data_IF_383212497657
#
_entry.id   IF_383212497657
#
_cell.length_a   1.000
_cell.length_b   1.000
_cell.length_c   1.000
_cell.angle_alpha   90.00
_cell.angle_beta   90.00
_cell.angle_gamma   90.00
#
_symmetry.space_group_name_H-M   'P 1'
#
loop_
_entity.id
_entity.type
_entity.pdbx_description
1 polymer ?
#
# COMPACT_ATOMS: atom_id res chain seq x y z
N UNK A 1 -8.43 36.44 16.97
CA UNK A 1 -7.86 35.18 16.41
C UNK A 1 -8.82 34.37 16.21
N UNK A 2 -9.47 33.98 14.96
CA UNK A 2 -10.62 33.53 15.03
C UNK A 2 -10.67 32.14 14.54
N UNK A 3 -10.71 31.57 15.56
CA UNK A 3 -10.99 30.05 14.88
C UNK A 3 -11.40 29.87 13.30
N UNK A 4 -11.53 29.28 12.70
CA UNK A 4 -12.41 28.49 11.29
C UNK A 4 -13.36 27.66 11.99
N UNK A 5 -14.57 28.22 12.12
CA UNK A 5 -15.70 27.49 12.07
C UNK A 5 -15.69 25.97 11.26
N UNK A 6 -15.32 25.13 11.61
CA UNK A 6 -15.22 23.96 11.01
C UNK A 6 -17.11 23.76 10.31
N UNK A 7 -17.02 23.91 9.06
CA UNK A 7 -18.22 23.71 8.76
C UNK A 7 -19.06 22.37 8.70
N UNK A 8 -20.83 22.49 9.70
CA UNK A 8 -21.02 21.33 9.89
C UNK A 8 -20.97 20.89 8.89
N UNK A 9 -20.94 19.26 8.85
CA UNK A 9 -20.69 18.15 8.35
C UNK A 9 -21.96 17.37 8.09
N UNK A 10 -22.56 17.21 6.76
CA UNK A 10 -24.20 16.21 7.31
C UNK A 10 -23.98 14.77 7.37
N UNK A 11 -24.81 14.04 7.91
CA UNK A 11 -25.14 12.81 7.72
C UNK A 11 -24.66 12.44 6.79
N UNK A 12 -24.03 10.93 6.69
CA UNK A 12 -24.09 10.29 5.51
C UNK A 12 -25.28 9.56 5.15
N UNK A 13 -25.63 9.16 4.18
CA UNK A 13 -26.74 8.72 3.75
C UNK A 13 -27.31 7.55 4.13
N UNK A 14 -28.60 7.37 4.19
CA UNK A 14 -28.80 5.50 4.33
C UNK A 14 -28.81 5.26 3.36
N UNK A 15 -28.40 5.32 2.25
CA UNK A 15 -28.39 4.63 0.58
C UNK A 15 -28.32 3.50 0.68
N UNK A 16 -28.97 2.72 -0.01
CA UNK A 16 -28.99 0.87 -0.47
C UNK A 16 -27.90 1.16 -2.06
N UNK A 17 -26.87 0.83 -1.76
CA UNK A 17 -26.08 0.71 -2.97
C UNK A 17 -26.85 -0.41 -4.01
N UNK A 18 -26.66 -0.51 -5.28
CA UNK A 18 -27.46 -1.36 -5.84
C UNK A 18 -27.22 -2.81 -5.60
N UNK A 19 -27.77 -3.91 -6.15
CA UNK A 19 -27.17 -5.63 -5.82
C UNK A 19 -25.55 -5.23 -6.87
N UNK A 20 -25.60 -4.89 -7.47
CA UNK A 20 -24.11 -4.81 -8.38
C UNK A 20 -22.90 -4.20 -7.99
N UNK A 21 -23.73 -3.09 -7.10
CA UNK A 21 -22.49 -2.42 -6.25
C UNK A 21 -22.06 -2.54 -4.79
N UNK A 22 -20.65 -2.60 -4.63
CA UNK A 22 -20.47 -2.69 -3.32
C UNK A 22 -20.29 -1.23 -2.62
N UNK A 23 -20.47 -1.16 -1.27
CA UNK A 23 -20.56 0.39 -0.61
C UNK A 23 -19.64 0.29 0.49
N UNK A 24 -18.81 1.58 0.90
CA UNK A 24 -17.56 0.92 1.98
C UNK A 24 -17.78 2.32 2.60
N UNK A 25 -17.59 2.76 3.37
CA UNK A 25 -16.85 3.88 4.10
C UNK A 25 -15.33 3.68 4.87
N UNK A 26 -14.59 5.20 4.49
CA UNK A 26 -13.69 5.08 4.53
C UNK A 26 -13.77 6.39 5.80
N UNK A 27 -13.41 6.23 7.10
CA UNK A 27 -13.67 6.63 8.37
C UNK A 27 -11.92 7.67 8.63
N UNK A 28 -11.91 8.71 9.19
CA UNK A 28 -10.56 9.27 9.07
C UNK A 28 -10.94 10.18 10.20
N UNK A 29 -9.88 10.48 11.10
CA UNK A 29 -9.52 11.70 11.97
C UNK A 29 -9.84 13.35 11.48
N UNK A 30 -10.12 14.14 12.70
CA UNK A 30 -10.27 15.48 11.98
C UNK A 30 -9.47 16.18 11.72
N UNK A 31 -8.03 16.14 11.67
CA UNK A 31 -7.28 16.50 10.95
C UNK A 31 -6.62 16.15 9.99
N UNK A 32 -7.24 15.40 8.93
CA UNK A 32 -7.21 15.18 8.06
C UNK A 32 -7.69 15.95 6.93
N UNK A 33 -7.00 17.03 5.79
CA UNK A 33 -7.41 17.78 5.16
C UNK A 33 -8.38 17.01 3.89
N UNK A 34 -9.44 17.23 3.11
CA UNK A 34 -9.85 16.59 2.23
C UNK A 34 -9.12 16.53 0.53
N UNK A 35 -8.34 17.70 0.57
CA UNK A 35 -6.92 17.91 -0.14
C UNK A 35 -5.58 16.41 -0.21
N UNK A 36 -5.50 15.93 1.27
CA UNK A 36 -5.16 14.85 1.17
C UNK A 36 -5.95 13.32 0.80
N UNK A 37 -6.92 13.53 0.89
CA UNK A 37 -7.41 12.51 0.34
C UNK A 37 -7.44 12.59 -1.12
N UNK A 38 -7.54 13.49 -1.84
CA UNK A 38 -7.25 14.19 -3.20
C UNK A 38 -6.35 13.51 -3.68
N UNK A 39 -5.18 14.02 -2.78
CA UNK A 39 -3.60 13.62 -3.86
C UNK A 39 -3.29 12.03 -3.37
N UNK A 40 -4.04 11.61 -2.47
CA UNK A 40 -3.66 9.96 -2.59
C UNK A 40 -4.39 9.38 -3.57
N UNK A 41 -5.70 10.09 -4.04
CA UNK A 41 -6.41 9.29 -4.84
C UNK A 41 -5.96 9.62 -6.46
N UNK A 42 -5.16 11.04 -6.81
CA UNK A 42 -4.76 11.24 -8.02
C UNK A 42 -3.12 10.27 -8.21
N UNK A 43 -2.23 9.75 -7.31
CA UNK A 43 -1.38 8.82 -6.80
C UNK A 43 -1.36 7.78 -7.25
N UNK A 44 -2.80 7.51 -7.15
CA UNK A 44 -3.25 6.05 -7.67
C UNK A 44 -4.06 5.93 -8.64
N UNK A 45 -5.14 6.70 -9.43
CA UNK A 45 -5.63 6.94 -10.25
C UNK A 45 -5.43 7.59 -11.16
N UNK A 46 -5.36 7.48 -12.22
CA UNK A 46 -5.14 8.31 -13.50
C UNK A 46 -6.57 8.97 -13.99
N UNK A 47 -7.62 8.49 -13.67
CA UNK A 47 -8.86 9.21 -13.72
C UNK A 47 -9.26 10.02 -12.73
N UNK A 48 -9.07 10.19 -11.55
CA UNK A 48 -8.76 10.96 -9.86
C UNK A 48 -9.45 12.21 -10.41
N UNK A 49 -10.50 12.41 -10.17
CA UNK A 49 -11.08 13.79 -10.10
C UNK A 49 -12.01 14.11 -9.36
N UNK A 50 -12.44 15.64 -9.09
CA UNK A 50 -13.91 16.10 -8.27
C UNK A 50 -14.61 16.22 -9.60
N UNK A 51 -15.38 15.53 -9.51
CA UNK A 51 -16.93 16.04 -10.15
C UNK A 51 -17.48 17.22 -9.73
N UNK A 52 -17.49 17.00 -7.74
CA UNK A 52 -18.16 18.63 -7.35
C UNK A 52 -16.57 18.76 -5.93
N UNK A 53 -16.28 19.71 -6.70
CA UNK A 53 -15.17 19.73 -5.25
C UNK A 53 -16.05 20.82 -4.22
N UNK A 54 -15.27 20.29 -3.05
CA UNK A 54 -15.87 20.48 -1.59
C UNK A 54 -15.97 21.94 -1.62
N UNK A 55 -16.50 22.81 -0.65
CA UNK A 55 -16.75 24.55 -0.78
C UNK A 55 -15.18 24.61 -0.02
N UNK A 56 -14.34 25.17 -0.59
CA UNK A 56 -13.22 26.40 0.08
C UNK A 56 -11.94 25.23 -0.26
N UNK A 57 -12.00 24.31 -0.85
CA UNK A 57 -11.01 23.61 -1.19
C UNK A 57 -10.46 23.65 -2.45
N UNK A 58 -8.94 24.12 -2.64
CA UNK A 58 -8.06 24.16 -4.30
C UNK A 58 -8.03 22.99 -4.63
N UNK A 59 -8.85 22.17 -6.13
CA UNK A 59 -8.55 20.71 -6.15
C UNK A 59 -7.97 20.60 -7.04
N UNK A 60 -7.01 19.84 -7.00
CA UNK A 60 -5.47 19.54 -7.98
C UNK A 60 -5.73 19.57 -8.95
N UNK A 61 -7.24 18.95 -9.17
CA UNK A 61 -7.58 18.79 -10.83
C UNK A 61 -8.75 20.29 -10.86
N UNK A 62 -9.10 20.25 -11.97
CA UNK A 62 -10.21 21.87 -12.35
C UNK A 62 -11.12 20.92 -11.95
N UNK A 63 -12.17 21.09 -11.23
CA UNK A 63 -13.66 20.30 -10.79
C UNK A 63 -14.63 21.19 -11.91
N UNK A 64 -15.76 21.17 -12.29
CA UNK A 64 -16.61 21.27 -13.30
C UNK A 64 -17.52 21.93 -12.37
N UNK A 65 -17.77 22.12 -11.19
CA UNK A 65 -18.48 23.33 -10.17
C UNK A 65 -17.70 22.63 -8.32
N UNK A 66 -18.17 23.95 -7.90
CA UNK A 66 -17.86 23.41 -6.26
C UNK A 66 -18.73 23.27 -5.96
N UNK A 67 -19.32 22.34 -4.62
CA UNK A 67 -20.29 22.07 -4.11
C UNK A 67 -21.01 23.29 -3.14
N UNK A 68 -22.22 23.26 -2.87
CA UNK A 68 -22.98 23.83 -2.44
C UNK A 68 -22.09 24.40 -0.76
N UNK A 69 -23.21 24.80 -0.04
CA UNK A 69 -23.25 25.04 1.11
C UNK A 69 -23.84 24.06 1.92
N UNK A 70 -23.10 22.92 2.64
CA UNK A 70 -23.61 21.67 2.96
C UNK A 70 -23.93 20.68 1.80
N UNK A 71 -23.63 20.65 0.72
CA UNK A 71 -23.00 19.23 0.03
C UNK A 71 -22.27 19.29 -0.13
N UNK A 72 -21.59 17.80 -0.08
CA UNK A 72 -20.91 16.87 -0.28
C UNK A 72 -19.96 16.87 -1.54
N UNK A 73 -18.50 16.73 -1.41
CA UNK A 73 -17.81 16.72 -2.46
C UNK A 73 -18.01 15.51 -3.04
N UNK A 74 -18.09 15.00 -4.35
CA UNK A 74 -17.82 13.99 -5.02
C UNK A 74 -16.14 13.79 -6.13
N UNK A 75 -15.26 12.83 -5.17
CA UNK A 75 -14.27 12.64 -6.44
C UNK A 75 -14.37 11.02 -6.62
N UNK A 76 -14.32 11.24 -8.23
CA UNK A 76 -14.26 10.06 -8.97
C UNK A 76 -12.94 9.40 -8.94
N UNK A 77 -12.78 8.59 -8.90
CA UNK A 77 -11.35 7.66 -9.41
C UNK A 77 -11.71 7.05 -10.70
N UNK A 78 -12.54 6.30 -10.63
CA UNK A 78 -12.97 5.63 -12.80
C UNK A 78 -14.28 6.17 -12.74
N UNK A 79 -14.64 5.37 -13.93
CA UNK A 79 -15.82 5.64 -14.55
C UNK A 79 -17.25 4.85 -14.04
N UNK A 80 -16.84 4.11 -12.83
CA UNK A 80 -17.66 3.29 -12.18
C UNK A 80 -17.47 3.42 -10.68
N UNK A 81 -16.61 3.72 -10.10
CA UNK A 81 -15.99 4.38 -8.45
C UNK A 81 -16.21 5.64 -8.34
N UNK A 82 -16.91 6.49 -7.07
CA UNK A 82 -16.85 7.57 -6.35
C UNK A 82 -16.52 7.23 -4.83
N UNK A 83 -16.26 8.75 -4.46
CA UNK A 83 -16.09 8.56 -2.88
C UNK A 83 -17.05 9.79 -2.68
N UNK A 84 -17.93 9.89 -2.18
CA UNK A 84 -18.70 10.92 -1.61
C UNK A 84 -18.16 11.68 -0.22
N UNK A 85 -18.19 12.67 0.03
CA UNK A 85 -17.82 13.68 1.35
C UNK A 85 -16.97 14.53 1.27
N UNK A 86 -16.19 14.96 2.54
CA UNK A 86 -16.80 14.51 3.47
C UNK A 86 -18.13 14.79 4.44
N UNK A 87 -18.87 13.92 5.03
CA UNK A 87 -20.08 13.59 6.15
C UNK A 87 -19.35 13.49 7.73
N UNK A 88 -20.06 13.81 8.04
CA UNK A 88 -20.02 13.70 9.64
C UNK A 88 -20.58 12.03 9.77
N UNK A 89 -19.53 11.47 11.05
CA UNK A 89 -19.72 10.17 11.71
C UNK A 89 -20.79 9.27 11.66
N UNK A 90 -21.90 10.07 11.78
CA UNK A 90 -23.37 9.57 11.83
C UNK A 90 -24.49 9.08 10.41
N UNK A 91 -24.69 8.40 10.30
CA UNK A 91 -25.80 7.99 10.06
C UNK A 91 -26.78 8.94 9.65
N UNK A 92 -27.75 9.54 8.27
CA UNK A 92 -29.09 10.24 8.32
C UNK A 92 -29.84 9.42 9.59
N UNK A 93 -30.03 8.25 10.08
CA UNK A 93 -31.08 8.00 11.08
C UNK A 93 -30.51 8.40 12.44
N UNK A 94 -29.44 8.85 12.63
CA UNK A 94 -28.36 8.99 13.67
C UNK A 94 -27.97 7.86 14.34
N UNK A 95 -27.45 6.92 13.36
CA UNK A 95 -27.21 5.36 13.97
C UNK A 95 -25.56 5.89 14.04
N UNK A 96 -24.83 5.81 14.92
CA UNK A 96 -23.20 5.16 14.28
C UNK A 96 -22.96 3.70 13.79
N UNK A 97 -22.71 3.63 12.44
CA UNK A 97 -22.84 2.67 11.82
C UNK A 97 -21.49 1.68 12.05
N UNK A 98 -20.83 2.05 14.11
CA UNK A 98 -20.34 1.49 13.87
C UNK A 98 -18.46 1.11 13.98
N UNK A 99 -18.49 2.35 13.72
CA UNK A 99 -17.36 3.16 13.34
C UNK A 99 -16.28 3.55 14.29
N UNK A 100 -14.58 3.58 14.33
CA UNK A 100 -14.03 3.35 15.60
C UNK A 100 -14.19 5.02 16.36
N UNK A 101 -13.72 4.81 17.68
CA UNK A 101 -13.87 6.12 18.30
C UNK A 101 -12.48 7.47 17.18
N UNK A 102 -13.15 8.47 18.03
CA UNK A 102 -12.25 9.27 16.95
C UNK A 102 -12.02 9.54 15.42
N UNK A 103 -13.25 8.87 14.92
CA UNK A 103 -13.73 9.53 13.69
C UNK A 103 -14.63 10.55 13.81
N UNK A 104 -14.05 11.74 13.04
CA UNK A 104 -14.72 12.81 12.64
C UNK A 104 -15.03 12.92 11.43
N UNK A 105 -14.78 12.17 10.56
CA UNK A 105 -15.04 12.45 9.34
C UNK A 105 -15.32 11.42 8.09
N UNK A 106 -16.05 11.11 7.10
CA UNK A 106 -16.49 9.54 6.38
C UNK A 106 -16.63 10.33 5.39
N UNK A 107 -15.87 9.56 4.57
CA UNK A 107 -16.09 8.90 2.69
C UNK A 107 -16.66 7.48 2.70
N UNK A 108 -18.30 8.26 1.60
CA UNK A 108 -19.10 6.81 1.21
C UNK A 108 -18.44 6.71 -0.12
N UNK A 109 -17.67 5.33 -0.37
CA UNK A 109 -17.07 4.77 -1.13
C UNK A 109 -18.16 3.55 -2.26
N UNK A 110 -18.44 4.15 -3.17
CA UNK A 110 -19.14 3.24 -4.05
C UNK A 110 -18.48 2.80 -5.47
N UNK A 111 -18.44 1.21 -5.70
CA UNK A 111 -17.57 0.90 -6.26
C UNK A 111 -18.70 -0.62 -7.13
N UNK A 112 -18.33 -1.26 -8.25
CA UNK A 112 -18.21 -2.51 -9.10
C UNK A 112 -18.28 -3.22 -7.51
N UNK A 113 -19.30 -4.33 -7.12
CA UNK A 113 -19.19 -5.52 -6.91
C UNK A 113 -18.68 -6.88 -7.64
N UNK A 114 -17.67 -7.02 -6.97
CA UNK A 114 -16.30 -7.79 -7.43
C UNK A 114 -15.88 -9.08 -6.78
N UNK A 115 -16.49 -10.72 -6.27
CA UNK A 115 -16.41 -11.39 -5.74
C UNK A 115 -15.59 -12.26 -6.46
N UNK A 116 -14.37 -12.79 -5.93
CA UNK A 116 -13.99 -14.15 -6.55
C UNK A 116 -14.03 -14.95 -5.20
N UNK A 117 -12.65 -15.99 -5.00
CA UNK A 117 -12.62 -17.41 -4.23
C UNK A 117 -12.62 -16.79 -2.74
N UNK A 118 -12.60 -17.51 -2.07
CA UNK A 118 -12.71 -17.04 -0.71
C UNK A 118 -11.14 -17.13 -0.57
N UNK A 119 -10.90 -16.30 0.75
CA UNK A 119 -9.39 -16.49 1.10
C UNK A 119 -8.91 -17.54 1.07
N UNK A 120 -7.48 -17.79 0.83
CA UNK A 120 -6.73 -19.43 1.17
C UNK A 120 -6.45 -19.68 2.67
N UNK A 121 -6.89 -20.65 3.40
CA UNK A 121 -6.79 -21.27 4.51
C UNK A 121 -5.29 -20.97 5.52
N UNK A 122 -5.03 -20.66 6.02
CA UNK A 122 -3.72 -20.37 7.00
C UNK A 122 -2.88 -19.32 5.53
N UNK A 123 -2.94 -18.61 4.68
CA UNK A 123 -2.56 -17.25 4.54
C UNK A 123 -2.81 -16.20 5.11
N UNK A 124 -1.72 -15.37 4.81
CA UNK A 124 -1.32 -14.29 6.05
C UNK A 124 -2.73 -13.18 5.27
N UNK A 125 -2.92 -12.47 6.56
CA UNK A 125 -4.35 -11.09 6.66
C UNK A 125 -3.52 -10.23 6.99
N UNK A 126 -2.69 -9.24 7.04
CA UNK A 126 -2.12 -8.76 7.59
C UNK A 126 -2.62 -7.46 7.79
N UNK A 127 -3.98 -6.97 7.06
CA UNK A 127 -4.67 -5.76 6.61
C UNK A 127 -6.48 -6.44 7.57
N UNK A 128 -6.32 -7.59 7.52
CA UNK A 128 -7.67 -8.29 7.71
C UNK A 128 -8.73 -8.04 6.89
N UNK A 129 -8.57 -7.98 5.73
CA UNK A 129 -9.31 -8.40 4.35
C UNK A 129 -9.48 -9.64 3.86
N UNK A 130 -8.87 -10.82 4.60
CA UNK A 130 -9.60 -11.91 4.44
C UNK A 130 -10.67 -12.28 5.28
N UNK A 131 -10.41 -11.80 6.56
CA UNK A 131 -11.51 -12.14 7.91
C UNK A 131 -12.27 -10.79 7.31
N UNK A 132 -12.57 -9.78 6.67
CA UNK A 132 -13.51 -9.11 5.90
C UNK A 132 -14.52 -9.46 4.80
N UNK A 133 -13.74 -10.32 4.09
CA UNK A 133 -14.30 -10.83 3.33
C UNK A 133 -14.23 -12.23 3.56
N UNK A 134 -15.00 -13.20 4.18
CA UNK A 134 -14.74 -14.77 4.33
C UNK A 134 -14.97 -15.30 3.02
N UNK A 135 -15.98 -15.04 2.58
CA UNK A 135 -17.17 -15.66 1.42
C UNK A 135 -16.63 -15.41 0.03
N UNK A 136 -15.85 -14.53 -0.28
CA UNK A 136 -15.00 -14.18 -1.96
C UNK A 136 -14.54 -12.84 -1.79
N UNK A 137 -13.05 -12.95 -1.82
CA UNK A 137 -12.24 -11.91 -1.96
C UNK A 137 -13.04 -11.11 -2.75
N UNK A 138 -12.34 -9.30 -2.87
CA UNK A 138 -12.79 -8.65 -3.76
C UNK A 138 -11.85 -8.74 -4.88
N UNK A 139 -12.28 -8.77 -6.29
CA UNK A 139 -11.41 -8.62 -7.26
C UNK A 139 -11.67 -7.41 -8.08
N UNK A 140 -10.94 -7.15 -9.28
CA UNK A 140 -10.88 -6.97 -10.16
C UNK A 140 -11.02 -4.89 -9.81
N UNK A 141 -11.87 -3.91 -10.19
CA UNK A 141 -12.31 -3.12 -9.52
C UNK A 141 -12.18 -3.19 -8.18
N UNK A 142 -12.74 -3.88 -7.68
CA UNK A 142 -13.25 -3.64 -6.13
C UNK A 142 -11.83 -3.83 -5.44
N UNK A 143 -10.96 -4.99 -5.60
CA UNK A 143 -9.89 -5.08 -5.20
C UNK A 143 -9.38 -3.98 -5.53
N UNK A 144 -9.02 -3.50 -6.67
CA UNK A 144 -8.35 -2.05 -6.33
C UNK A 144 -8.34 -0.83 -5.03
N UNK A 145 -9.95 -0.88 -4.90
CA UNK A 145 -10.43 0.35 -4.66
C UNK A 145 -9.91 -0.02 -3.02
N UNK A 146 -10.19 -1.46 -2.26
CA UNK A 146 -10.29 -1.74 -1.17
C UNK A 146 -8.96 -2.16 -0.87
N UNK A 147 -7.85 -2.33 -1.65
CA UNK A 147 -6.07 -2.06 -1.46
C UNK A 147 -5.89 -0.79 -1.59
N UNK A 148 -6.54 -0.08 -2.00
CA UNK A 148 -6.17 2.06 -2.11
C UNK A 148 -6.79 2.27 -0.32
N UNK A 149 -7.97 1.74 -0.58
CA UNK A 149 -8.41 2.37 0.95
C UNK A 149 -7.60 2.03 2.02
N UNK A 150 -6.78 0.54 2.34
CA UNK A 150 -6.22 0.22 3.32
C UNK A 150 -5.00 1.16 3.12
N UNK A 151 -4.46 1.51 2.70
CA UNK A 151 -3.27 2.31 2.22
C UNK A 151 -3.65 3.81 2.81
N UNK A 152 -4.83 4.24 2.11
CA UNK A 152 -4.99 5.54 2.89
C UNK A 152 -5.30 5.70 4.07
N UNK A 153 -6.11 4.67 4.55
CA UNK A 153 -5.77 4.53 6.22
C UNK A 153 -5.08 4.24 6.82
N UNK A 154 -4.42 3.82 6.34
CA UNK A 154 -2.98 3.46 7.15
C UNK A 154 -1.93 4.78 7.03
N UNK A 155 -2.26 5.57 6.20
CA UNK A 155 -1.20 6.64 5.88
C UNK A 155 -1.88 7.83 6.76
N UNK A 156 -3.10 8.50 6.83
CA UNK A 156 -3.96 8.79 7.42
C UNK A 156 -4.41 8.99 8.98
N UNK A 157 -3.83 7.46 9.31
CA UNK A 157 -4.29 6.75 10.76
C UNK A 157 -5.98 6.69 10.64
N UNK A 158 -6.70 6.12 10.01
CA UNK A 158 -8.24 6.11 9.40
C UNK A 158 -8.17 4.87 9.62
N UNK A 159 -9.95 4.00 9.00
CA UNK A 159 -10.25 3.01 9.13
C UNK A 159 -11.17 2.58 8.27
N UNK A 160 -12.02 1.62 7.69
CA UNK A 160 -12.46 1.10 6.90
C UNK A 160 -13.55 0.58 7.08
N UNK A 161 -14.62 0.24 6.79
CA UNK A 161 -15.80 -0.22 7.17
C UNK A 161 -16.38 -0.63 5.64
N UNK A 162 -16.36 -2.04 6.00
CA UNK A 162 -16.67 -2.75 4.12
C UNK A 162 -18.03 -3.06 4.27
N UNK A 163 -18.99 -3.54 3.25
CA UNK A 163 -19.97 -3.63 2.49
C UNK A 163 -21.14 -3.42 3.77
N UNK A 164 -20.79 -2.02 3.68
CA UNK A 164 -22.72 -1.52 4.54
C UNK A 164 -23.75 -1.68 3.69
N UNK A 165 -23.97 -1.58 2.33
CA UNK A 165 -25.03 -2.01 1.51
C UNK A 165 -25.81 -3.48 1.88
N UNK A 166 -24.60 -4.43 2.97
CA UNK A 166 -25.44 -5.93 2.54
C UNK A 166 -25.29 -6.22 3.97
N UNK A 167 -27.10 -6.21 4.49
CA UNK A 167 -27.17 -6.44 5.45
C UNK A 167 -27.30 -7.87 5.66
N UNK A 168 -26.54 -8.55 4.80
CA UNK A 168 -26.35 -9.99 5.76
C UNK A 168 -24.97 -10.35 5.52
N UNK A 169 -24.00 -9.35 5.05
CA UNK A 169 -22.69 -9.13 5.67
C UNK A 169 -22.68 -8.68 6.70
N UNK A 170 -21.74 -9.54 7.81
CA UNK A 170 -21.10 -8.97 9.21
C UNK A 170 -20.40 -7.60 8.77
N UNK A 171 -21.05 -6.46 9.42
CA UNK A 171 -20.24 -5.10 9.79
C UNK A 171 -18.85 -5.39 10.40
N UNK A 172 -17.99 -4.98 9.67
CA UNK A 172 -16.82 -5.31 9.47
C UNK A 172 -15.96 -4.26 9.07
N UNK A 173 -15.30 -3.99 9.99
CA UNK A 173 -14.15 -2.46 10.05
C UNK A 173 -12.34 -3.21 10.47
N UNK A 174 -11.84 -2.35 9.06
CA UNK A 174 -10.35 -2.76 9.00
C UNK A 174 -9.68 -1.41 9.52
N UNK A 175 -8.91 -1.63 10.56
CA UNK A 175 -7.74 -0.26 10.92
C UNK A 175 -6.49 -0.80 10.57
N UNK A 176 -6.09 -0.46 9.72
CA UNK A 176 -4.66 -0.95 9.47
C UNK A 176 -3.73 -0.41 9.99
N UNK A 177 -2.79 -1.33 10.76
CA UNK A 177 -1.51 -0.45 11.34
C UNK A 177 -0.47 0.38 10.60
N UNK A 178 -0.33 1.72 11.15
CA UNK A 178 0.06 2.39 10.62
C UNK A 178 1.50 2.38 10.18
N UNK A 179 2.67 1.73 11.40
CA UNK A 179 3.25 0.87 11.37
C UNK A 179 3.56 0.11 10.79
N UNK A 180 3.18 -0.53 9.89
CA UNK A 180 3.70 -1.86 8.60
C UNK A 180 4.56 -0.84 7.67
N UNK A 181 4.18 0.53 7.49
CA UNK A 181 4.73 0.88 6.30
C UNK A 181 6.00 1.31 7.10
N UNK A 182 6.76 0.39 6.42
CA UNK A 182 8.32 0.78 7.03
C UNK A 182 9.21 1.20 5.75
N UNK A 183 9.21 0.62 4.45
CA UNK A 183 9.65 0.73 3.50
C UNK A 183 9.31 2.06 2.93
N UNK A 184 10.50 2.23 1.64
CA UNK A 184 10.54 3.73 1.33
C UNK A 184 11.51 3.47 0.00
N UNK A 185 10.85 4.57 -1.19
CA UNK A 185 12.04 4.29 -2.60
C UNK A 185 12.23 5.93 -3.16
N UNK A 186 13.30 6.14 -3.54
CA UNK A 186 13.68 7.25 -3.71
C UNK A 186 14.28 6.94 -5.31
N UNK A 187 13.32 7.96 -6.46
CA UNK A 187 13.30 7.95 -7.59
C UNK A 187 14.49 9.07 -7.95
N UNK A 188 15.46 9.10 -9.10
CA UNK A 188 16.17 9.92 -9.05
C UNK A 188 16.80 9.77 -10.55
N UNK A 189 17.38 11.01 -11.13
CA UNK A 189 17.95 10.66 -12.46
C UNK A 189 19.45 10.38 -12.29
N UNK A 190 19.70 10.22 -11.19
CA UNK A 190 21.24 10.20 -11.26
C UNK A 190 21.75 8.42 -10.40
N UNK A 191 22.51 8.20 -11.33
CA UNK A 191 22.91 6.73 -11.10
C UNK A 191 24.25 6.97 -10.37
N UNK A 192 24.10 6.04 -9.06
CA UNK A 192 24.79 5.73 -8.37
C UNK A 192 26.22 4.54 -8.82
N UNK A 193 27.22 4.80 -8.82
CA UNK A 193 28.30 3.20 -8.64
C UNK A 193 28.32 2.53 -7.48
N UNK A 194 28.02 1.28 -7.39
CA UNK A 194 28.10 0.85 -5.98
C UNK A 194 28.45 0.77 -5.25
N UNK A 195 30.27 1.21 -4.94
CA UNK A 195 30.97 1.68 -4.42
C UNK A 195 30.47 3.17 -4.24
N UNK A 196 30.04 3.98 -4.69
CA UNK A 196 29.57 4.96 -4.09
C UNK A 196 28.12 5.12 -3.58
N UNK A 197 27.20 4.52 -3.58
CA UNK A 197 26.03 4.17 -2.70
C UNK A 197 26.44 3.52 -1.75
N UNK A 198 27.40 2.14 -1.65
CA UNK A 198 28.15 1.58 -0.08
C UNK A 198 28.91 3.18 0.75
N UNK A 199 29.02 3.60 -0.02
CA UNK A 199 30.19 4.91 0.94
C UNK A 199 28.54 6.08 1.60
N UNK A 200 28.01 6.04 0.94
CA UNK A 200 26.44 6.73 1.22
C UNK A 200 26.21 6.22 2.51
N UNK A 201 25.86 4.66 1.95
CA UNK A 201 25.09 4.22 3.15
C UNK A 201 25.92 3.57 4.28
N UNK A 202 26.86 3.55 4.22
CA UNK A 202 28.27 3.56 5.34
C UNK A 202 28.09 4.37 5.90
N UNK A 203 27.83 5.76 5.52
CA UNK A 203 28.29 6.93 6.52
C UNK A 203 27.20 6.86 7.21
N UNK A 204 25.75 6.28 7.26
CA UNK A 204 24.54 5.58 8.28
C UNK A 204 24.64 4.48 8.86
N UNK A 205 25.28 3.62 8.35
CA UNK A 205 25.58 2.33 9.43
C UNK A 205 26.73 1.66 9.04
N UNK A 206 27.62 1.28 9.53
CA UNK A 206 29.36 0.95 9.12
C UNK A 206 29.38 -0.71 8.87
N UNK A 207 28.29 -1.71 8.99
CA UNK A 207 28.24 -2.95 8.78
C UNK A 207 27.35 -3.12 7.05
N UNK A 208 27.28 -2.13 6.42
CA UNK A 208 26.87 -2.20 5.49
C UNK A 208 27.48 -3.21 4.29
N UNK A 209 27.26 -3.57 3.67
CA UNK A 209 27.95 -4.64 2.52
C UNK A 209 27.60 -4.40 0.95
N UNK A 210 28.27 -4.48 0.16
CA UNK A 210 27.14 -4.83 -1.52
C UNK A 210 27.01 -6.45 -1.35
N UNK A 211 25.42 -6.61 -1.86
CA UNK A 211 25.14 -7.76 -2.37
C UNK A 211 25.22 -7.92 -4.08
N UNK A 212 26.70 -7.75 -4.09
CA UNK A 212 26.88 -8.29 -5.24
C UNK A 212 27.61 -9.61 -5.53
N UNK A 213 27.95 -10.15 -4.65
CA UNK A 213 28.35 -11.64 -4.24
C UNK A 213 27.47 -12.05 -3.97
N UNK A 214 26.70 -13.16 -4.94
CA UNK A 214 25.55 -13.86 -4.60
C UNK A 214 26.34 -15.44 -4.24
N UNK A 215 26.26 -16.36 -3.70
CA UNK A 215 26.27 -17.70 -4.05
C UNK A 215 25.61 -18.30 -4.66
N UNK A 216 26.77 -19.29 -5.45
CA UNK A 216 25.60 -20.36 -6.73
C UNK A 216 24.26 -21.06 -5.91
N UNK A 217 23.08 -20.74 -6.54
CA UNK A 217 22.00 -20.97 -6.33
C UNK A 217 22.26 -22.38 -6.27
N UNK A 218 21.60 -23.33 -5.19
CA UNK A 218 21.57 -24.83 -5.24
C UNK A 218 20.69 -25.64 -5.69
N UNK A 219 19.90 -25.16 -6.33
CA UNK A 219 18.71 -26.12 -6.58
C UNK A 219 17.76 -25.73 -5.51
N UNK A 220 16.59 -25.95 -5.01
CA UNK A 220 15.34 -26.42 -4.42
C UNK A 220 15.89 -27.65 -3.35
N UNK A 221 15.68 -27.46 -2.56
CA UNK A 221 16.05 -28.73 -1.57
C UNK A 221 15.05 -30.03 -2.10
N UNK A 222 15.90 -30.98 -2.35
CA UNK A 222 15.35 -32.04 -2.69
C UNK A 222 14.48 -32.93 -2.08
N UNK A 223 13.79 -33.10 -3.03
CA UNK A 223 12.20 -34.16 -2.69
C UNK A 223 10.97 -32.71 -2.50
N UNK A 224 10.89 -31.70 -2.97
CA UNK A 224 10.29 -30.51 -2.47
C UNK A 224 8.91 -30.57 -2.95
N UNK A 225 8.96 -31.58 -4.14
CA UNK A 225 7.94 -31.82 -5.49
C UNK A 225 7.17 -33.10 -4.83
N UNK A 226 7.90 -33.81 -4.16
CA UNK A 226 7.33 -35.67 -3.70
C UNK A 226 6.28 -35.47 -2.66
N UNK A 227 6.67 -34.95 -1.97
CA UNK A 227 5.36 -34.46 -0.46
C UNK A 227 4.51 -33.48 -0.85
N UNK A 228 3.01 -34.19 -0.28
CA UNK A 228 2.18 -32.84 0.10
C UNK A 228 2.66 -31.52 0.88
N UNK A 229 2.22 -30.30 0.00
CA UNK A 229 2.79 -29.16 0.72
C UNK A 229 2.19 -29.31 2.31
N UNK A 230 1.15 -29.83 2.31
CA UNK A 230 0.33 -29.34 3.65
C UNK A 230 -0.72 -30.78 3.96
N UNK A 231 -1.35 -30.85 4.85
CA UNK A 231 -2.16 -31.90 4.96
C UNK A 231 -3.63 -31.54 4.77
N UNK A 232 -3.75 -32.65 4.12
CA UNK A 232 -4.94 -32.47 3.13
C UNK A 232 -5.14 -31.78 1.37
N UNK A 233 -3.60 -31.48 0.92
CA UNK A 233 -3.44 -31.63 -0.04
C UNK A 233 -4.51 -32.02 -1.38
N UNK A 234 -5.06 -31.82 -1.93
CA UNK A 234 -5.75 -32.47 -3.36
C UNK A 234 -5.07 -32.17 -4.85
N UNK A 235 -4.11 -32.05 -4.80
CA UNK A 235 -3.37 -32.15 -6.00
C UNK A 235 -2.94 -33.55 -5.96
N UNK A 236 -2.82 -33.62 -7.72
CA UNK A 236 -2.62 -34.73 -8.18
C UNK A 236 -0.81 -35.05 -7.81
N UNK A 237 -0.13 -35.90 -7.69
CA UNK A 237 0.86 -36.25 -7.03
C UNK A 237 1.77 -35.93 -8.57
N UNK A 238 1.09 -36.41 -9.59
CA UNK A 238 2.08 -36.09 -11.18
C UNK A 238 2.18 -34.97 -11.27
N UNK A 239 1.02 -34.19 -11.40
CA UNK A 239 1.23 -32.83 -11.99
C UNK A 239 1.62 -31.86 -10.71
N UNK A 240 1.76 -32.43 -9.63
CA UNK A 240 3.06 -31.67 -8.63
C UNK A 240 4.48 -31.86 -8.59
N UNK A 241 4.86 -33.08 -9.56
CA UNK A 241 5.59 -33.27 -9.83
C UNK A 241 6.57 -33.12 -11.21
N UNK A 242 5.32 -32.22 -12.04
CA UNK A 242 5.02 -31.90 -13.20
C UNK A 242 5.01 -30.01 -13.24
N UNK A 243 4.70 -29.47 -12.27
CA UNK A 243 4.76 -28.02 -11.83
C UNK A 243 6.05 -27.83 -11.36
N UNK A 244 6.84 -29.03 -10.24
CA UNK A 244 7.98 -28.63 -9.73
C UNK A 244 9.14 -28.36 -10.78
N UNK A 245 9.19 -29.81 -11.66
CA UNK A 245 9.98 -29.53 -12.82
C UNK A 245 9.96 -28.88 -14.01
N UNK A 246 8.75 -28.06 -14.16
CA UNK A 246 8.70 -26.39 -14.80
C UNK A 246 9.14 -25.78 -13.97
N UNK A 247 8.89 -25.72 -12.78
CA UNK A 247 9.76 -24.30 -12.38
C UNK A 247 11.08 -24.59 -12.16
N UNK A 248 12.09 -26.02 -12.06
CA UNK A 248 13.25 -25.67 -12.28
C UNK A 248 13.52 -25.70 -13.85
N UNK A 249 12.80 -25.83 -14.51
CA UNK A 249 13.43 -25.36 -15.91
C UNK A 249 13.41 -23.95 -16.17
N UNK A 250 12.27 -23.03 -15.85
CA UNK A 250 12.24 -21.60 -15.73
C UNK A 250 13.46 -21.40 -14.91
N UNK A 251 14.19 -21.49 -13.80
CA UNK A 251 14.63 -20.88 -12.98
C UNK A 251 16.39 -21.53 -13.63
N UNK A 252 16.68 -22.83 -14.10
CA UNK A 252 17.88 -22.47 -15.00
C UNK A 252 17.78 -21.63 -15.99
N UNK A 253 16.50 -22.02 -17.11
CA UNK A 253 16.79 -20.66 -18.25
C UNK A 253 17.25 -19.31 -17.45
N UNK A 254 16.42 -18.86 -16.33
CA UNK A 254 16.96 -17.83 -16.07
C UNK A 254 18.32 -17.32 -15.42
N UNK A 255 18.71 -18.77 -14.81
CA UNK A 255 20.55 -18.64 -14.33
C UNK A 255 21.62 -18.86 -15.99
N UNK A 256 20.74 -19.79 -16.92
CA UNK A 256 21.76 -20.02 -17.86
C UNK A 256 21.57 -18.89 -19.18
N UNK A 257 20.56 -17.95 -18.81
CA UNK A 257 20.26 -17.02 -19.68
C UNK A 257 21.51 -15.74 -20.29
N UNK A 258 22.26 -15.80 -18.91
CA UNK A 258 23.34 -14.74 -19.41
C UNK A 258 22.71 -13.04 -19.51
N UNK A 259 21.75 -12.91 -19.14
CA UNK A 259 20.99 -11.50 -18.48
C UNK A 259 21.99 -11.08 -17.24
N UNK A 260 22.31 -9.77 -18.30
CA UNK A 260 23.47 -8.47 -17.20
C UNK A 260 22.76 -8.02 -16.30
N UNK A 261 22.94 -8.37 -14.81
CA UNK A 261 22.46 -7.72 -14.05
C UNK A 261 22.44 -6.21 -14.28
N UNK A 262 20.77 -5.13 -14.20
CA UNK A 262 20.76 -4.09 -13.91
C UNK A 262 20.37 -3.18 -13.34
N UNK A 263 21.24 -3.65 -12.06
CA UNK A 263 20.63 -3.23 -10.81
C UNK A 263 21.90 -3.83 -9.62
N UNK A 264 21.98 -3.61 -8.65
CA UNK A 264 22.87 -4.10 -7.25
C UNK A 264 22.06 -3.79 -6.00
N UNK A 265 22.65 -4.59 -5.51
CA UNK A 265 21.94 -4.19 -3.91
C UNK A 265 23.29 -4.08 -2.96
N UNK A 266 22.29 -3.43 -1.69
CA UNK A 266 23.52 -3.00 -0.50
C UNK A 266 22.62 -4.07 0.75
N UNK A 267 22.82 -4.69 1.98
CA UNK A 267 22.60 -5.38 2.80
C UNK A 267 22.94 -4.44 4.22
N UNK A 268 22.38 -4.67 5.13
CA UNK A 268 22.32 -4.34 6.73
C UNK A 268 21.50 -5.09 7.94
N UNK A 269 22.39 -6.02 8.00
CA UNK A 269 22.19 -6.83 8.92
C UNK A 269 21.88 -6.58 10.55
N UNK A 270 20.60 -6.62 10.42
CA UNK A 270 19.91 -6.04 11.92
C UNK A 270 20.15 -7.07 13.24
N UNK A 271 20.54 -8.46 12.63
CA UNK A 271 20.60 -9.38 14.04
C UNK A 271 19.31 -9.81 13.74
N UNK A 272 18.74 -9.54 15.42
CA UNK A 272 17.71 -10.27 15.54
C UNK A 272 16.19 -9.14 14.73
N UNK A 273 16.75 -8.22 14.64
CA UNK A 273 15.61 -7.33 14.16
C UNK A 273 15.27 -7.68 12.70
N UNK A 274 15.79 -8.57 11.66
CA UNK A 274 15.98 -8.50 10.13
C UNK A 274 16.91 -8.10 9.45
N UNK A 275 16.71 -7.85 8.52
CA UNK A 275 17.43 -7.09 7.19
C UNK A 275 17.17 -6.11 6.50
N UNK A 276 17.98 -5.37 6.11
CA UNK A 276 17.24 -3.50 5.41
C UNK A 276 18.81 -3.74 3.93
N UNK A 277 17.49 -4.13 3.01
CA UNK A 277 18.31 -4.04 1.94
C UNK A 277 17.53 -2.70 1.21
N UNK A 278 18.88 -2.36 0.04
CA UNK A 278 19.14 -1.41 -0.33
C UNK A 278 19.12 -1.58 -2.28
N UNK A 279 17.36 -1.88 -2.77
CA UNK A 279 17.95 -2.36 -4.29
C UNK A 279 18.18 -1.01 -5.19
N UNK A 280 19.32 -1.20 -5.93
CA UNK A 280 19.12 0.13 -6.55
C UNK A 280 19.04 -0.58 -8.23
N UNK A 281 18.23 -0.03 -9.14
CA UNK A 281 18.45 0.04 -10.75
C UNK A 281 17.27 0.69 -11.44
N UNK A 282 17.34 0.13 -12.52
CA UNK A 282 16.49 1.10 -13.52
C UNK A 282 14.86 0.60 -13.35
N UNK A 283 14.09 1.80 -13.51
CA UNK A 283 13.16 1.66 -13.01
C UNK A 283 11.82 2.70 -14.62
N UNK A 284 11.32 1.84 -15.48
CA UNK A 284 10.46 2.40 -16.37
C UNK A 284 8.63 2.19 -15.71
N UNK A 285 8.54 1.98 -14.84
CA UNK A 285 6.94 1.70 -13.99
C UNK A 285 6.93 3.06 -13.34
N UNK A 286 6.97 4.10 -13.61
CA UNK A 286 6.95 5.30 -12.14
C UNK A 286 5.62 4.87 -11.45
N UNK A 287 5.34 5.50 -10.21
CA UNK A 287 4.40 5.99 -9.47
C UNK A 287 3.77 7.16 -10.60
N UNK A 288 2.23 7.18 -11.04
CA UNK A 288 1.51 7.58 -11.91
C UNK A 288 2.03 9.79 -11.68
N UNK A 289 2.41 9.84 -10.03
CA UNK A 289 2.75 11.39 -9.55
C UNK A 289 4.15 11.60 -10.54
N UNK A 290 4.91 10.47 -10.97
CA UNK A 290 6.38 11.04 -11.22
C UNK A 290 6.34 10.79 -12.56
N UNK A 291 5.09 10.35 -13.51
CA UNK A 291 5.39 10.52 -14.94
C UNK A 291 5.22 11.90 -15.79
N UNK A 292 4.70 12.66 -15.26
CA UNK A 292 4.62 13.85 -15.48
C UNK A 292 5.84 15.39 -15.12
N UNK A 293 6.96 14.29 -14.76
CA UNK A 293 7.95 15.32 -14.19
C UNK A 293 9.33 14.78 -15.46
N UNK A 294 9.66 16.27 -16.02
CA UNK A 294 10.04 16.35 -16.86
C UNK A 294 11.65 14.99 -16.89
N UNK A 295 12.13 15.31 -15.78
CA UNK A 295 13.41 14.25 -15.44
C UNK A 295 13.17 12.80 -15.56
N UNK A 296 12.30 12.43 -15.48
CA UNK A 296 11.54 11.28 -15.08
C UNK A 296 10.94 10.86 -16.37
N UNK A 297 11.08 11.21 -17.30
CA UNK A 297 9.88 11.02 -18.65
C UNK A 297 10.26 10.29 -19.72
N UNK A 298 11.95 9.42 -18.92
CA UNK A 298 12.21 8.10 -20.02
C UNK A 298 12.84 7.21 -18.96
N UNK A 299 11.84 7.00 -17.62
CA UNK A 299 12.31 6.04 -16.94
C UNK A 299 13.16 7.30 -15.66
N UNK A 300 13.47 6.08 -14.86
CA UNK A 300 13.97 7.06 -13.08
C UNK A 300 14.95 5.65 -13.12
N UNK A 301 16.38 6.49 -11.83
CA UNK A 301 16.75 5.30 -10.81
C UNK A 301 15.91 5.32 -9.74
N UNK A 302 15.34 3.39 -9.58
CA UNK A 302 14.71 3.43 -8.00
C UNK A 302 15.84 2.78 -6.83
N UNK A 303 16.02 4.04 -5.77
CA UNK A 303 16.69 2.98 -5.05
C UNK A 303 15.57 2.77 -3.57
N UNK A 304 14.83 0.96 -3.48
CA UNK A 304 14.33 0.67 -3.06
C UNK A 304 14.88 0.51 -1.41
N UNK A 305 14.19 1.19 -0.15
CA UNK A 305 15.08 0.61 1.06
C UNK A 305 13.86 -0.35 1.58
N UNK A 306 14.15 -1.34 1.79
CA UNK A 306 13.25 -2.41 2.28
C UNK A 306 13.43 -2.90 3.73
N UNK A 307 12.91 -3.43 4.40
CA UNK A 307 12.80 -3.96 5.67
C UNK A 307 12.41 -4.99 5.45
N UNK A 308 13.28 -6.51 5.35
CA UNK A 308 12.75 -7.51 5.43
C UNK A 308 12.62 -8.33 7.33
N UNK A 309 11.67 -8.51 7.85
CA UNK A 309 11.49 -9.13 9.15
C UNK A 309 11.99 -10.38 9.24
N UNK A 310 12.72 -11.11 9.87
CA UNK A 310 12.59 -12.93 10.28
C UNK A 310 12.04 -13.68 10.21
N UNK A 311 10.59 -13.49 10.76
CA UNK A 311 9.47 -13.97 10.31
C UNK A 311 8.64 -13.68 9.63
N UNK A 312 8.43 -13.79 8.55
CA UNK A 312 8.05 -13.54 7.39
C UNK A 312 6.71 -14.12 7.76
N UNK A 313 6.07 -14.83 8.65
CA UNK A 313 4.51 -15.30 8.28
C UNK A 313 4.23 -14.29 9.71
N UNK A 314 4.67 -13.90 10.54
CA UNK A 314 4.02 -13.38 11.59
C UNK A 314 4.10 -11.60 11.11
N UNK A 315 4.74 -11.74 10.11
CA UNK A 315 4.46 -10.39 9.27
C UNK A 315 3.27 -9.81 8.32
N UNK A 316 2.98 -11.26 8.13
CA UNK A 316 1.79 -11.36 7.28
C UNK A 316 0.30 -11.55 8.47
N UNK A 317 0.65 -11.57 10.05
CA UNK A 317 -0.37 -11.48 10.86
C UNK A 317 -0.76 -10.17 11.00
N UNK A 318 -2.51 -10.21 11.38
CA UNK A 318 -3.03 -8.60 11.75
C UNK A 318 -2.86 -8.26 12.71
N UNK A 319 -2.68 -8.98 14.27
CA UNK A 319 -1.85 -8.72 15.28
C UNK A 319 -0.99 -9.61 15.28
N UNK A 320 0.47 -8.80 15.10
CA UNK A 320 1.70 -9.16 15.61
C UNK A 320 2.40 -9.26 16.63
N UNK A 321 2.97 -9.59 17.28
CA UNK A 321 4.20 -9.92 18.36
C UNK A 321 4.63 -8.38 19.15
N UNK A 322 4.41 -8.26 19.98
CA UNK A 322 5.49 -6.90 20.47
C UNK A 322 6.87 -6.91 20.00
N UNK A 323 7.66 -8.44 20.63
CA UNK A 323 9.13 -8.12 19.87
C UNK A 323 9.22 -7.75 17.97
N UNK A 324 8.25 -8.07 17.57
CA UNK A 324 8.37 -7.86 16.09
C UNK A 324 7.86 -6.29 15.41
N UNK A 325 6.42 -5.39 16.72
CA UNK A 325 6.53 -3.86 16.55
C UNK A 325 7.61 -3.52 16.92
N UNK A 326 8.99 -4.00 18.33
CA UNK A 326 9.94 -3.11 18.58
C UNK A 326 10.84 -3.38 17.50
N UNK A 327 10.76 -4.48 16.66
CA UNK A 327 11.99 -4.56 15.64
C UNK A 327 11.80 -4.15 14.31
N UNK A 328 10.45 -3.54 14.07
CA UNK A 328 9.74 -2.98 13.18
C UNK A 328 9.77 -1.47 13.23
N UNK A 329 9.54 -0.95 14.51
CA UNK A 329 9.60 0.53 14.90
C UNK A 329 11.48 1.21 15.01
N UNK A 330 12.89 -0.14 15.32
CA UNK A 330 13.95 -0.10 14.35
C UNK A 330 14.62 0.24 13.45
N UNK A 331 13.56 -0.51 12.78
CA UNK A 331 13.65 -0.47 11.45
C UNK A 331 13.47 0.32 10.61
N UNK A 332 12.13 0.72 10.97
CA UNK A 332 11.41 2.53 10.63
C UNK A 332 12.72 3.74 10.58
N UNK A 333 12.59 3.38 11.95
CA UNK A 333 14.21 4.47 11.84
C UNK A 333 15.54 4.69 11.32
N UNK A 334 15.80 3.09 10.59
CA UNK A 334 17.09 2.88 10.05
C UNK A 334 16.87 3.23 8.67
N UNK A 335 15.37 2.59 7.90
CA UNK A 335 15.24 2.75 6.35
C UNK A 335 14.76 4.34 6.37
N UNK A 336 14.77 4.97 7.14
CA UNK A 336 14.48 6.58 7.14
C UNK A 336 15.47 7.47 6.94
N UNK A 337 16.41 7.06 7.77
CA UNK A 337 17.80 7.70 7.95
C UNK A 337 18.76 6.96 6.58
N UNK A 338 18.83 6.16 5.94
CA UNK A 338 19.40 5.33 4.66
C UNK A 338 18.57 6.19 3.44
N UNK A 339 17.50 6.50 3.37
CA UNK A 339 16.31 6.59 2.59
C UNK A 339 16.91 8.51 2.34
N UNK A 340 16.82 9.05 3.79
CA UNK A 340 17.81 10.58 3.44
C UNK A 340 18.25 10.99 3.26
N UNK A 341 19.82 9.63 3.61
CA UNK A 341 21.01 9.95 3.18
C UNK A 341 21.37 9.44 1.98
N UNK A 342 20.10 9.06 1.12
CA UNK A 342 20.48 8.17 -0.45
C UNK A 342 19.59 9.47 -0.74
N UNK A 343 18.69 10.37 -0.10
CA UNK A 343 17.91 11.45 -1.36
C UNK A 343 19.01 12.66 -1.58
N UNK A 344 19.62 12.63 0.32
CA UNK A 344 21.07 13.69 0.20
C UNK A 344 22.07 13.83 -0.94
N UNK A 345 22.23 13.01 -1.51
CA UNK A 345 23.70 12.22 -2.46
C UNK A 345 22.60 12.79 -4.09
N UNK A 346 21.50 12.25 -4.09
CA UNK A 346 20.91 11.83 -5.25
C UNK A 346 19.73 12.64 -5.97
N UNK A 347 19.10 13.34 -5.18
CA UNK A 347 18.12 14.39 -5.19
C UNK A 347 16.94 13.74 -5.91
N UNK A 348 15.99 14.31 -6.21
CA UNK A 348 14.90 13.68 -7.01
C UNK A 348 13.47 13.31 -6.24
N UNK A 349 12.41 12.49 -6.10
CA UNK A 349 11.39 12.27 -5.12
C UNK A 349 11.33 11.05 -4.34
N UNK A 350 10.97 11.25 -2.87
CA UNK A 350 10.72 9.94 -2.21
C UNK A 350 9.04 9.81 -2.01
N UNK A 351 9.17 8.53 -2.71
CA UNK A 351 7.57 7.63 -1.84
C UNK A 351 7.82 6.44 -1.05
N UNK A 352 6.71 6.44 0.10
CA UNK A 352 6.36 5.66 0.93
C UNK A 352 6.43 4.26 0.30
N UNK A 353 5.72 2.85 1.32
CA UNK A 353 5.54 1.63 0.72
C UNK A 353 4.50 1.64 -0.06
N UNK A 354 3.36 2.27 -0.28
CA UNK A 354 2.08 2.52 -0.86
C UNK A 354 2.73 3.20 -2.58
N UNK A 355 3.81 3.64 -2.63
CA UNK A 355 4.45 4.67 -3.46
C UNK A 355 3.68 6.08 -3.81
N UNK A 356 3.01 6.83 -2.49
CA UNK A 356 2.87 7.84 -2.40
C UNK A 356 3.76 9.07 -2.01
N UNK A 357 4.15 9.71 -2.73
CA UNK A 357 5.26 10.65 -2.68
C UNK A 357 5.11 11.13 -0.74
N UNK A 358 6.10 11.48 0.03
CA UNK A 358 6.39 12.46 1.10
C UNK A 358 7.74 13.20 0.76
N UNK A 359 7.48 14.39 1.75
CA UNK A 359 8.60 15.55 1.26
C UNK A 359 9.52 14.98 2.63
N UNK A 360 10.51 15.23 2.10
CA UNK A 360 11.61 14.68 2.66
C UNK A 360 12.18 15.27 3.70
N UNK A 361 11.10 16.47 4.31
CA UNK A 361 11.65 16.72 5.59
C UNK A 361 10.86 15.82 7.04
N UNK A 362 9.61 15.10 5.89
CA UNK A 362 8.42 14.21 6.58
C UNK A 362 9.23 12.73 7.16
N UNK A 363 10.22 12.81 6.66
CA UNK A 363 10.90 11.16 6.53
C UNK A 363 11.98 11.60 7.44
#
# INVERSE_FOLDING_TARGET
MSQPTSPTLQPFPASSAQAHQARHLLALPGDVEVDEVETLAVSRFAGARWDVAPSGTDPLTPAPRTAKPGEPGVLRTSRHTTLTGPYSPWSADGVNPGLPPGTDQVFDVVCPRDRGDAPLPGGGDRDGVGRAFPAGLPTREEERVISWLVEVARRLGGSIRVDTANAASPAVVLTPDPGVAVDMSVFSDVWLDPQAAMAVVGAVHPRVVLATEGSPYQGPPQGIGELPLYRGETLDPELRRALHAQADDIDIAALTSGKVLDGYGLLIDMGVDGLVAVEVGGEEQLPLLLRNVPWASQGAVAYRVRWEPRDLVESQMEVPSFELKVARKRATELVASVTRAIYAAVGGEIADAADFLVDPQDV
#
